data_IF_689265391618
#
_entry.id   IF_689265391618
#
_cell.length_a   1.000
_cell.length_b   1.000
_cell.length_c   1.000
_cell.angle_alpha   90.00
_cell.angle_beta   90.00
_cell.angle_gamma   90.00
#
_symmetry.space_group_name_H-M   'P 1'
#
loop_
_entity.id
_entity.type
_entity.pdbx_description
1 polymer ?
#
# COMPACT_ATOMS: atom_id res chain seq x y z
N UNK A 1 24.17 3.74 -31.46
CA UNK A 1 24.26 5.25 -30.61
C UNK A 1 23.65 4.78 -29.46
N UNK A 2 24.18 5.13 -28.40
CA UNK A 2 23.85 5.26 -27.39
C UNK A 2 22.77 6.15 -26.95
N UNK A 3 21.21 5.91 -26.67
CA UNK A 3 20.34 6.73 -25.91
C UNK A 3 20.65 6.90 -24.91
N UNK A 4 20.91 8.16 -24.04
CA UNK A 4 21.35 8.67 -23.42
C UNK A 4 19.68 8.15 -21.94
N UNK A 5 20.52 7.29 -21.16
CA UNK A 5 19.20 7.21 -19.72
C UNK A 5 19.10 8.70 -19.51
N UNK A 6 17.39 8.83 -19.61
CA UNK A 6 17.04 10.07 -18.98
C UNK A 6 16.85 9.91 -17.63
N UNK A 7 16.98 10.16 -16.81
CA UNK A 7 16.66 10.11 -15.44
C UNK A 7 15.59 11.51 -15.28
N UNK A 8 14.51 11.31 -14.80
CA UNK A 8 13.62 12.46 -14.57
C UNK A 8 12.90 12.38 -12.98
N UNK A 9 13.50 12.78 -12.04
CA UNK A 9 13.16 13.26 -10.75
C UNK A 9 11.52 13.08 -10.61
N UNK A 10 11.07 12.61 -10.05
CA UNK A 10 9.29 13.07 -9.44
C UNK A 10 9.01 12.70 -8.38
N UNK A 11 8.29 14.12 -7.79
CA UNK A 11 8.50 14.28 -6.02
C UNK A 11 7.07 13.73 -5.90
N UNK A 12 6.29 12.56 -6.01
CA UNK A 12 4.68 12.23 -5.96
C UNK A 12 4.34 11.64 -5.05
N UNK A 13 3.05 11.56 -4.98
CA UNK A 13 2.45 10.71 -3.51
C UNK A 13 2.57 8.97 -3.86
N UNK A 14 3.25 8.08 -2.99
CA UNK A 14 3.17 6.58 -2.87
C UNK A 14 1.64 6.44 -3.26
N UNK A 15 0.70 6.77 -3.01
CA UNK A 15 -0.69 6.87 -3.80
C UNK A 15 -0.91 6.38 -5.11
N UNK A 16 -0.21 7.24 -5.65
CA UNK A 16 -0.62 7.22 -7.15
C UNK A 16 0.49 6.27 -8.09
N UNK A 17 1.52 5.53 -7.25
CA UNK A 17 1.89 4.97 -7.44
C UNK A 17 1.34 3.46 -7.31
N UNK A 18 0.01 3.27 -6.32
CA UNK A 18 -0.49 2.18 -5.57
C UNK A 18 -1.64 2.24 -7.06
N UNK A 19 -2.12 3.38 -7.15
CA UNK A 19 -3.24 3.27 -8.09
C UNK A 19 -2.74 2.79 -9.32
N UNK A 20 -1.39 3.26 -10.06
CA UNK A 20 -0.84 2.88 -11.59
C UNK A 20 -0.42 1.31 -10.97
N UNK A 21 -0.17 0.83 -10.24
CA UNK A 21 0.01 -0.65 -10.41
C UNK A 21 -1.22 -1.36 -10.15
N UNK A 22 -2.46 -1.02 -9.33
CA UNK A 22 -4.11 -1.01 -9.38
C UNK A 22 -4.30 -0.79 -10.79
N UNK A 23 -4.20 -0.26 -11.53
CA UNK A 23 -4.57 -0.05 -12.89
C UNK A 23 -3.66 -0.97 -14.20
N UNK A 24 -2.99 -1.12 -13.69
CA UNK A 24 -1.41 -2.04 -14.73
C UNK A 24 -0.73 -0.94 -15.32
N UNK A 25 -0.65 0.24 -15.09
CA UNK A 25 0.14 1.69 -15.49
C UNK A 25 1.60 1.50 -14.66
N UNK A 26 1.62 0.55 -13.90
CA UNK A 26 3.09 0.48 -13.32
C UNK A 26 3.33 -1.03 -12.79
N UNK A 27 3.98 -1.77 -13.27
CA UNK A 27 4.22 -2.83 -12.93
C UNK A 27 5.27 -4.15 -12.12
N UNK A 28 5.43 -5.08 -12.30
CA UNK A 28 6.46 -5.75 -11.35
C UNK A 28 7.05 -6.34 -12.63
N UNK A 29 8.54 -6.13 -13.29
CA UNK A 29 8.87 -6.88 -14.34
C UNK A 29 9.37 -8.39 -13.89
N UNK A 30 9.50 -9.69 -14.45
CA UNK A 30 9.57 -11.11 -13.99
C UNK A 30 10.42 -11.63 -13.96
N UNK A 31 11.99 -10.48 -14.51
CA UNK A 31 13.16 -10.46 -13.59
C UNK A 31 13.35 -10.22 -11.70
N UNK A 32 12.33 -9.35 -11.48
CA UNK A 32 12.77 -9.29 -9.99
C UNK A 32 12.39 -9.80 -9.30
N UNK A 33 13.06 -10.08 -8.49
CA UNK A 33 13.31 -11.08 -7.28
C UNK A 33 11.67 -11.26 -6.10
N UNK A 34 11.34 -12.60 -5.99
CA UNK A 34 10.17 -12.78 -5.18
C UNK A 34 9.98 -11.27 -4.25
N UNK A 35 8.97 -11.11 -3.34
CA UNK A 35 9.09 -11.16 -1.93
C UNK A 35 9.36 -11.69 -1.17
N UNK A 36 10.14 -11.47 -0.11
CA UNK A 36 11.02 -11.75 0.70
C UNK A 36 11.04 -11.63 2.18
N UNK A 37 9.83 -9.89 2.13
CA UNK A 37 10.20 -9.46 3.69
C UNK A 37 9.14 -10.03 4.13
N UNK A 38 9.42 -10.01 5.93
CA UNK A 38 8.31 -10.86 6.70
C UNK A 38 7.74 -9.74 7.44
N UNK A 39 6.80 -9.90 8.53
CA UNK A 39 5.68 -9.11 9.26
C UNK A 39 6.39 -7.98 9.71
N UNK A 40 8.07 -8.19 10.48
CA UNK A 40 8.43 -7.19 11.03
C UNK A 40 9.09 -6.09 9.68
N UNK A 41 9.56 -5.82 8.59
CA UNK A 41 10.17 -5.70 7.95
C UNK A 41 9.04 -4.65 7.61
N UNK A 42 7.73 -5.12 7.32
CA UNK A 42 6.35 -4.36 7.14
C UNK A 42 5.96 -3.78 7.89
N UNK A 43 6.02 -3.96 9.38
CA UNK A 43 6.05 -2.59 10.32
C UNK A 43 7.00 -2.15 10.28
N UNK A 44 8.09 -1.79 10.30
CA UNK A 44 9.43 -1.26 10.57
C UNK A 44 8.86 -0.07 9.60
N UNK A 45 8.40 -0.13 8.23
CA UNK A 45 8.32 0.39 7.11
C UNK A 45 6.93 1.56 7.47
N UNK A 46 5.77 0.76 8.11
CA UNK A 46 4.55 1.55 8.57
C UNK A 46 4.99 2.65 9.36
N UNK A 47 5.83 1.76 10.47
CA UNK A 47 6.49 3.02 11.70
C UNK A 47 7.40 4.14 11.02
N UNK A 48 8.46 3.51 10.18
CA UNK A 48 8.74 4.91 9.91
C UNK A 48 8.09 6.30 9.08
N UNK A 49 6.98 5.88 8.04
CA UNK A 49 6.44 6.70 7.82
C UNK A 49 5.54 7.85 8.72
N UNK A 50 4.92 6.87 9.50
CA UNK A 50 4.08 7.54 10.70
C UNK A 50 5.15 8.60 11.57
N UNK A 51 6.27 7.93 11.81
CA UNK A 51 7.21 8.82 11.95
C UNK A 51 7.83 10.03 11.31
N UNK A 52 7.71 10.36 10.31
CA UNK A 52 7.97 10.88 9.01
C UNK A 52 9.20 10.56 8.58
N UNK A 53 9.81 9.36 8.99
CA UNK A 53 10.91 9.22 8.21
C UNK A 53 11.22 9.02 6.85
N UNK A 54 12.54 8.98 6.77
CA UNK A 54 12.55 9.43 5.03
C UNK A 54 12.37 7.21 4.52
N UNK A 55 11.91 6.37 3.72
CA UNK A 55 11.46 5.90 3.43
C UNK A 55 12.39 5.15 2.06
N UNK A 56 13.33 6.00 1.71
CA UNK A 56 13.92 5.85 0.46
C UNK A 56 13.31 6.26 -0.50
N UNK A 57 14.26 6.44 -2.05
CA UNK A 57 13.99 6.90 -3.04
C UNK A 57 13.43 5.69 -4.03
N UNK A 58 12.56 5.31 -5.31
CA UNK A 58 12.02 4.54 -6.02
C UNK A 58 12.75 4.41 -7.34
N UNK A 59 13.03 3.33 -7.99
CA UNK A 59 13.57 3.73 -9.33
C UNK A 59 12.28 2.79 -10.40
N UNK A 60 12.16 3.88 -11.34
CA UNK A 60 11.38 3.23 -12.04
C UNK A 60 11.86 3.52 -13.53
N UNK A 61 11.63 2.55 -14.44
CA UNK A 61 11.72 1.90 -15.61
C UNK A 61 10.93 2.52 -16.84
N UNK A 62 11.19 3.15 -17.56
CA UNK A 62 10.39 3.19 -19.25
C UNK A 62 10.61 2.65 -19.84
N UNK A 63 10.79 1.28 -20.54
CA UNK A 63 11.82 1.11 -22.02
C UNK A 63 10.86 1.25 -22.92
N UNK A 64 11.44 0.65 -24.12
CA UNK A 64 11.15 1.01 -25.46
C UNK A 64 10.20 -0.08 -25.82
N UNK A 65 10.94 -1.31 -25.11
CA UNK A 65 10.28 -2.99 -25.48
C UNK A 65 9.61 -3.48 -23.91
N UNK A 66 8.42 -3.90 -24.17
CA UNK A 66 7.76 -4.58 -23.12
C UNK A 66 8.54 -5.94 -22.98
N UNK A 67 8.53 -6.05 -21.20
CA UNK A 67 8.84 -7.05 -20.95
C UNK A 67 7.85 -7.85 -19.97
N UNK A 68 8.01 -9.02 -19.51
CA UNK A 68 6.88 -10.13 -19.02
C UNK A 68 6.67 -9.54 -17.50
N UNK A 69 6.03 -10.02 -16.74
CA UNK A 69 5.18 -9.31 -15.76
C UNK A 69 5.11 -10.12 -14.51
N UNK A 70 5.33 -9.90 -13.65
CA UNK A 70 5.08 -11.13 -12.13
C UNK A 70 3.61 -10.73 -12.11
N UNK A 71 3.23 -11.97 -11.70
CA UNK A 71 1.40 -12.64 -11.66
C UNK A 71 1.19 -11.67 -10.22
N UNK A 72 1.91 -11.17 -9.50
CA UNK A 72 1.81 -11.08 -8.28
C UNK A 72 2.37 -9.79 -7.38
N UNK A 73 1.93 -9.27 -6.63
CA UNK A 73 1.89 -7.87 -5.95
C UNK A 73 1.77 -7.89 -4.15
N UNK A 74 2.42 -8.10 -3.38
CA UNK A 74 2.50 -8.73 -2.14
C UNK A 74 1.41 -9.76 -1.77
N UNK A 75 0.26 -9.60 -1.34
CA UNK A 75 -0.68 -10.57 -1.07
C UNK A 75 -1.74 -10.88 -2.38
N UNK A 76 -1.40 -9.96 -3.44
CA UNK A 76 -2.60 -9.73 -4.54
C UNK A 76 -1.93 -10.50 -6.03
N UNK A 77 -3.01 -11.61 -6.37
CA UNK A 77 -2.52 -12.16 -7.74
C UNK A 77 -3.47 -11.46 -8.48
N UNK A 78 -3.10 -10.85 -9.85
CA UNK A 78 -4.06 -9.75 -10.79
C UNK A 78 -4.45 -11.24 -11.06
N UNK A 79 -5.86 -11.50 -11.73
CA UNK A 79 -6.73 -11.87 -12.27
C UNK A 79 -6.79 -12.05 -13.50
N UNK A 80 -7.06 -13.45 -14.03
CA UNK A 80 -6.23 -13.83 -14.97
C UNK A 80 -7.41 -13.48 -16.37
N UNK A 81 -8.50 -13.47 -16.24
CA UNK A 81 -9.41 -12.53 -17.30
C UNK A 81 -8.59 -10.92 -17.50
N UNK A 82 -7.59 -10.54 -16.96
CA UNK A 82 -7.54 -8.96 -16.72
C UNK A 82 -5.76 -9.23 -17.11
N UNK A 83 -4.72 -10.05 -16.94
CA UNK A 83 -3.54 -9.96 -17.42
C UNK A 83 -3.26 -10.03 -18.05
N UNK A 84 -3.78 -10.36 -19.61
CA UNK A 84 -3.40 -10.06 -20.77
C UNK A 84 -3.53 -8.46 -21.25
N UNK A 85 -3.90 -8.61 -20.16
CA UNK A 85 -4.40 -6.58 -20.92
C UNK A 85 -3.68 -5.60 -20.12
N UNK A 86 -3.29 -6.52 -18.82
CA UNK A 86 -2.05 -5.74 -18.12
C UNK A 86 -0.74 -5.77 -18.75
N UNK A 87 -0.54 -6.69 -19.47
CA UNK A 87 0.71 -7.24 -19.70
C UNK A 87 1.11 -6.70 -21.22
N UNK A 88 0.18 -6.11 -22.01
CA UNK A 88 -0.18 -5.13 -23.10
C UNK A 88 -0.34 -3.96 -22.83
N UNK A 89 -0.33 -3.06 -21.36
CA UNK A 89 -0.58 -1.63 -20.78
C UNK A 89 0.72 -0.54 -21.35
N UNK A 90 1.65 -1.22 -21.25
CA UNK A 90 2.45 -0.79 -20.23
C UNK A 90 3.62 0.60 -20.80
N UNK A 91 3.75 1.05 -19.82
CA UNK A 91 4.75 2.35 -19.77
C UNK A 91 5.90 2.37 -18.81
N UNK A 92 5.67 1.63 -17.66
CA UNK A 92 6.95 1.86 -16.72
C UNK A 92 6.47 0.25 -16.04
N UNK A 93 7.89 0.06 -15.25
CA UNK A 93 8.27 -1.10 -14.52
C UNK A 93 8.80 -0.49 -13.22
N UNK A 94 8.58 -0.90 -12.07
CA UNK A 94 10.04 -0.98 -10.39
C UNK A 94 11.07 -2.06 -10.98
N UNK A 95 11.99 -0.96 -10.80
CA UNK A 95 13.75 -1.80 -10.33
C UNK A 95 14.20 -1.81 -9.10
N UNK A 96 13.88 -0.65 -8.55
CA UNK A 96 14.28 -0.52 -7.13
C UNK A 96 12.87 -0.38 -6.00
N UNK A 97 12.88 -0.32 -5.09
CA UNK A 97 11.66 -0.19 -4.00
C UNK A 97 10.83 -1.13 -4.08
N UNK A 98 11.01 -2.33 -4.53
CA UNK A 98 9.65 -3.36 -4.96
C UNK A 98 9.32 -3.70 -3.27
N UNK A 99 10.40 -4.25 -2.78
CA UNK A 99 10.05 -4.58 -1.52
C UNK A 99 8.89 -3.84 -0.76
N UNK A 100 9.09 -2.43 -0.46
CA UNK A 100 8.81 -1.19 0.18
C UNK A 100 7.35 -1.31 -0.50
N UNK A 101 7.52 -0.77 -1.85
CA UNK A 101 6.38 -0.83 -2.86
C UNK A 101 4.50 -2.20 -2.78
N UNK A 102 5.10 -3.60 -2.58
CA UNK A 102 4.84 -4.53 -2.27
C UNK A 102 4.09 -4.70 -1.10
N UNK A 103 5.17 -4.24 0.13
CA UNK A 103 4.17 -3.68 1.53
C UNK A 103 3.60 -3.00 1.90
N UNK A 104 3.86 -1.89 1.27
CA UNK A 104 2.64 -0.66 0.96
C UNK A 104 1.42 -1.02 0.17
N UNK A 105 1.80 -1.50 -1.15
CA UNK A 105 -0.04 -2.27 -1.46
C UNK A 105 -0.29 -3.11 -0.98
N UNK A 106 0.10 -4.41 -0.25
CA UNK A 106 -0.42 -5.27 0.43
C UNK A 106 -1.38 -4.61 1.97
N UNK A 107 -0.53 -3.70 2.19
CA UNK A 107 -1.39 -3.11 3.34
C UNK A 107 -2.41 -2.23 3.37
N UNK A 108 -2.00 -1.57 1.98
CA UNK A 108 -3.16 0.31 1.95
C UNK A 108 -4.04 -0.41 1.18
N UNK A 109 -3.80 -1.48 0.13
CA UNK A 109 -5.13 -1.16 -0.66
C UNK A 109 -6.05 -2.10 -0.20
N UNK A 110 -7.57 -1.72 -0.07
CA UNK A 110 -8.52 -2.35 0.53
C UNK A 110 -8.96 -3.95 -0.13
N UNK A 111 -8.79 -4.90 0.67
CA UNK A 111 -9.42 -6.43 0.25
C UNK A 111 -10.63 -6.50 -0.25
N UNK A 112 -11.43 -5.79 0.34
CA UNK A 112 -12.90 -5.93 0.22
C UNK A 112 -13.44 -5.24 -1.48
N UNK A 113 -12.26 -4.52 -1.79
CA UNK A 113 -13.12 -3.25 -2.93
C UNK A 113 -11.80 -3.80 -3.66
N UNK A 114 -10.55 -4.48 -4.11
CA UNK A 114 -9.85 -4.64 -4.88
C UNK A 114 -10.23 -5.20 -6.28
N UNK A 115 -10.15 -4.57 -7.43
CA UNK A 115 -11.37 -5.00 -8.28
C UNK A 115 -9.90 -6.30 -9.16
N UNK A 116 -9.08 -5.82 -9.89
CA UNK A 116 -8.00 -6.74 -10.63
C UNK A 116 -7.34 -7.90 -10.29
N UNK A 117 -7.35 -7.65 -9.14
CA UNK A 117 -6.19 -8.81 -8.38
C UNK A 117 -7.36 -9.70 -7.46
N UNK A 118 -6.95 -11.16 -7.14
CA UNK A 118 -7.11 -11.84 -6.25
C UNK A 118 -6.35 -12.39 -4.73
N UNK A 119 -6.70 -12.24 -3.56
CA UNK A 119 -6.33 -12.03 -2.46
C UNK A 119 -5.62 -13.82 -2.29
N UNK A 120 -4.78 -13.63 -1.48
CA UNK A 120 -4.04 -14.76 -0.69
C UNK A 120 -4.10 -14.58 0.66
N UNK A 121 -5.34 -14.78 1.33
CA UNK A 121 -5.86 -14.75 2.50
C UNK A 121 -4.84 -15.37 3.29
N UNK A 122 -3.89 -16.25 3.00
CA UNK A 122 -2.80 -17.07 3.76
C UNK A 122 -1.74 -15.98 3.84
N UNK A 123 -1.17 -15.68 2.85
CA UNK A 123 -0.04 -14.54 3.08
C UNK A 123 -0.62 -13.41 3.86
N UNK A 124 -1.80 -12.77 3.14
CA UNK A 124 -2.38 -11.50 4.01
C UNK A 124 -2.30 -11.00 5.10
N UNK A 125 -3.03 -12.73 6.10
CA UNK A 125 -3.02 -12.73 7.85
C UNK A 125 -1.58 -13.07 7.54
N UNK A 126 -0.74 -13.15 7.48
CA UNK A 126 0.28 -13.77 8.10
C UNK A 126 1.55 -12.38 7.77
N UNK A 127 0.86 -11.01 7.44
CA UNK A 127 2.14 -10.30 6.75
C UNK A 127 1.37 -9.11 6.59
N UNK A 128 0.30 -8.66 5.94
CA UNK A 128 -0.56 -7.47 5.88
C UNK A 128 -1.75 -7.10 6.46
N UNK A 129 -2.15 -8.07 6.99
CA UNK A 129 -3.27 -7.76 7.93
C UNK A 129 -2.66 -6.89 9.22
N UNK A 130 -2.56 -5.66 8.89
CA UNK A 130 -1.97 -4.84 9.87
C UNK A 130 -3.01 -3.93 10.55
N UNK A 131 -3.53 -3.34 11.70
CA UNK A 131 -4.27 -2.80 12.39
C UNK A 131 -3.17 -1.23 12.84
N UNK A 132 -3.74 -0.30 13.09
CA UNK A 132 -3.34 1.31 13.67
C UNK A 132 -4.21 1.11 14.89
N UNK A 133 -3.63 0.92 15.83
CA UNK A 133 -4.25 1.26 17.22
C UNK A 133 -4.35 2.58 17.64
N UNK A 134 -5.65 3.56 18.01
CA UNK A 134 -5.51 4.58 17.97
C UNK A 134 -5.75 5.08 19.49
N UNK A 135 -5.68 4.34 19.84
CA UNK A 135 -4.98 4.61 21.54
C UNK A 135 -3.27 4.81 22.30
N UNK A 136 -3.12 3.65 21.70
CA UNK A 136 -1.78 3.56 21.79
C UNK A 136 -0.64 4.52 21.11
N UNK A 137 -0.86 4.75 19.55
CA UNK A 137 -0.73 4.97 18.16
C UNK A 137 -0.15 4.06 17.58
N UNK A 138 0.28 2.75 16.94
CA UNK A 138 1.16 1.68 16.67
C UNK A 138 0.35 1.10 15.55
N UNK A 139 0.97 0.59 15.03
CA UNK A 139 1.10 -0.33 14.13
C UNK A 139 1.17 -1.85 14.56
N UNK A 140 0.21 -2.75 14.46
CA UNK A 140 0.08 -4.03 15.59
C UNK A 140 -0.90 -4.74 14.69
N UNK A 141 -0.74 -6.46 14.95
CA UNK A 141 -1.08 -7.36 14.43
C UNK A 141 -2.28 -7.62 15.83
N UNK A 142 -3.31 -8.68 15.20
CA UNK A 142 -4.63 -9.06 16.45
C UNK A 142 -4.52 -9.77 15.22
N UNK A 143 -4.72 -10.84 16.44
CA UNK A 143 -5.32 -12.61 15.84
C UNK A 143 -7.15 -12.65 15.72
N UNK A 144 -7.07 -12.16 17.30
CA UNK A 144 -9.10 -12.09 17.60
C UNK A 144 -9.20 -10.88 18.14
N UNK A 145 -10.69 -10.36 18.60
CA UNK A 145 -11.02 -9.39 19.76
C UNK A 145 -10.46 -7.96 18.85
N UNK A 146 -10.69 -8.15 18.28
CA UNK A 146 -10.08 -6.29 17.80
C UNK A 146 -11.14 -4.91 18.08
N UNK A 147 -10.79 -4.25 18.87
CA UNK A 147 -11.46 -3.62 19.59
C UNK A 147 -11.56 -2.46 18.28
N UNK A 148 -12.88 -1.53 18.28
CA UNK A 148 -13.08 -0.56 17.39
C UNK A 148 -12.11 0.56 17.51
N UNK A 149 -10.95 0.93 18.21
CA UNK A 149 -9.62 1.54 18.58
C UNK A 149 -8.84 1.25 17.63
N UNK A 150 -9.02 -0.33 16.95
CA UNK A 150 -8.00 -0.43 16.29
C UNK A 150 -8.38 -1.21 14.88
N UNK A 151 -7.86 0.02 14.07
CA UNK A 151 -7.88 0.55 12.41
C UNK A 151 -7.80 -0.05 11.57
N UNK A 152 -7.97 -1.30 10.27
CA UNK A 152 -7.42 -1.91 9.91
C UNK A 152 -6.74 -0.77 8.67
N UNK A 153 -5.33 -1.11 8.37
CA UNK A 153 -4.31 -0.02 7.79
C UNK A 153 -4.89 0.47 6.28
N UNK A 154 -5.52 -0.49 5.73
CA UNK A 154 -6.51 -0.13 4.70
C UNK A 154 -7.21 0.87 4.29
N UNK A 155 -7.76 1.53 5.26
CA UNK A 155 -8.89 2.34 5.92
C UNK A 155 -8.20 3.50 5.54
N UNK A 156 -6.76 4.27 5.64
CA UNK A 156 -5.72 4.90 5.57
C UNK A 156 -5.97 5.55 4.43
N UNK A 157 -6.42 4.52 3.28
CA UNK A 157 -6.48 5.30 1.41
C UNK A 157 -7.77 5.29 1.25
N UNK A 158 -8.68 4.39 1.97
CA UNK A 158 -10.08 4.02 1.32
C UNK A 158 -10.97 5.06 2.06
N UNK A 159 -10.85 5.75 0.96
CA UNK A 159 -12.02 7.43 1.58
C UNK A 159 -13.86 6.66 2.21
N UNK A 160 -14.18 5.90 1.54
CA UNK A 160 -15.28 5.08 2.02
C UNK A 160 -15.14 4.38 3.06
N UNK A 161 -14.52 3.57 3.06
CA UNK A 161 -13.79 2.71 4.18
C UNK A 161 -13.81 3.55 6.22
N UNK A 162 -12.87 5.37 5.42
CA UNK A 162 -12.22 6.19 6.42
C UNK A 162 -14.06 6.46 6.89
N UNK A 163 -14.81 7.35 5.80
CA UNK A 163 -15.72 8.05 6.73
C UNK A 163 -16.48 6.64 7.73
N UNK A 164 -17.18 5.31 7.03
CA UNK A 164 -17.64 4.67 7.71
C UNK A 164 -17.07 4.29 9.08
N UNK A 165 -16.01 3.99 9.45
CA UNK A 165 -14.87 4.03 10.54
C UNK A 165 -15.43 4.41 11.59
N UNK A 166 -14.82 6.17 11.01
CA UNK A 166 -15.24 7.35 11.45
C UNK A 166 -16.47 7.23 12.35
N UNK A 167 -17.57 7.37 11.62
CA UNK A 167 -18.95 7.42 11.93
C UNK A 167 -19.27 5.91 13.20
N UNK A 168 -18.84 5.14 12.93
CA UNK A 168 -18.51 3.75 14.11
C UNK A 168 -17.94 4.51 14.86
N UNK A 169 -16.70 5.13 15.17
CA UNK A 169 -16.24 5.19 16.64
C UNK A 169 -16.91 6.63 17.05
N UNK A 170 -17.61 7.30 16.08
CA UNK A 170 -18.29 8.47 17.07
C UNK A 170 -19.84 8.08 17.70
N UNK A 171 -20.47 7.09 17.24
CA UNK A 171 -21.59 6.35 17.86
C UNK A 171 -21.16 5.29 19.23
N UNK A 172 -20.12 4.56 19.31
CA UNK A 172 -19.86 4.01 19.95
C UNK A 172 -19.11 4.36 21.36
N UNK A 173 -18.16 5.68 21.15
CA UNK A 173 -16.93 6.11 21.92
C UNK A 173 -17.83 7.42 22.69
N UNK A 174 -17.16 7.64 23.73
CA UNK A 174 -17.85 9.30 24.99
C UNK A 174 -17.28 10.34 23.41
N UNK A 175 -17.91 11.35 23.38
CA UNK A 175 -17.35 12.61 22.64
C UNK A 175 -16.07 12.81 22.92
N UNK A 176 -15.68 13.16 24.17
CA UNK A 176 -14.19 13.29 24.00
C UNK A 176 -13.29 12.22 23.53
N UNK A 177 -13.29 10.80 23.49
CA UNK A 177 -12.94 9.53 23.33
C UNK A 177 -12.89 9.46 21.85
N UNK A 178 -14.07 9.83 21.02
CA UNK A 178 -14.29 10.34 19.66
C UNK A 178 -13.73 10.95 18.50
N UNK A 179 -13.51 11.95 19.46
CA UNK A 179 -13.00 13.69 18.91
C UNK A 179 -11.08 12.91 18.68
N UNK A 180 -10.67 12.39 20.08
CA UNK A 180 -9.42 12.06 19.96
C UNK A 180 -8.86 10.77 19.12
N UNK A 181 -9.52 9.83 19.06
CA UNK A 181 -9.50 8.67 17.97
C UNK A 181 -9.37 9.17 16.44
N UNK A 182 -10.76 10.40 16.29
CA UNK A 182 -11.09 10.85 15.05
C UNK A 182 -9.69 11.57 14.78
N UNK A 183 -9.10 12.36 15.31
CA UNK A 183 -8.18 13.48 15.22
C UNK A 183 -6.89 12.48 14.70
N UNK A 184 -6.80 11.57 16.10
CA UNK A 184 -5.67 10.64 15.32
C UNK A 184 -5.22 9.65 14.24
N UNK A 185 -6.70 9.74 14.09
CA UNK A 185 -6.94 8.57 12.53
C UNK A 185 -6.84 9.74 11.25
N UNK A 186 -7.66 10.86 11.81
CA UNK A 186 -6.84 11.76 10.35
C UNK A 186 -5.43 12.54 10.24
N UNK A 187 -4.86 12.41 11.06
CA UNK A 187 -3.39 12.56 11.18
C UNK A 187 -2.43 11.68 10.58
N UNK A 188 -2.82 10.14 10.92
CA UNK A 188 -2.48 9.80 10.46
C UNK A 188 -2.59 9.25 8.49
N UNK A 189 -3.75 9.60 8.16
CA UNK A 189 -4.18 9.15 6.82
C UNK A 189 -3.58 10.87 6.32
N UNK A 190 -3.83 12.12 6.39
CA UNK A 190 -3.19 13.20 6.05
C UNK A 190 -1.48 12.44 6.02
N UNK A 191 -0.97 12.24 6.86
CA UNK A 191 0.57 12.22 6.95
C UNK A 191 0.90 10.55 5.68
N UNK A 192 0.03 9.57 5.36
CA UNK A 192 -0.12 8.94 4.38
C UNK A 192 -0.31 9.32 3.00
N UNK A 193 -1.22 9.94 2.68
CA UNK A 193 -1.46 10.87 1.46
C UNK A 193 -0.44 12.18 1.46
N UNK A 194 -0.01 12.15 2.21
CA UNK A 194 0.96 14.06 2.03
C UNK A 194 2.59 12.75 1.92
N UNK A 195 2.43 11.51 1.92
CA UNK A 195 3.97 11.53 1.90
C UNK A 195 4.65 11.36 0.35
N UNK A 196 5.42 12.16 0.51
CA UNK A 196 5.93 11.78 -1.00
C UNK A 196 7.36 11.00 -1.28
N UNK A 197 7.60 10.15 -2.37
CA UNK A 197 8.30 9.42 -3.28
C UNK A 197 9.32 10.06 -3.85
N UNK A 198 10.66 10.47 -3.30
CA UNK A 198 11.47 10.94 -4.15
C UNK A 198 12.03 10.10 -5.25
#
# INVERSE_FOLDING_TARGET
>A
MSSLISLKPSNNKFEIYLNDINSGLLQIPEFQRDFVWELDNVLKLLNSIKKNYPIGSFLFWTPETEFRIAKQVGPYFIKESIFDTFEKRQRKYILDGYQRMSALFGVLSNPETIVNFTLDEKLYNSKFNIYYNLDSERFDVFDRNIELYCVPAYILLDFESFLTHSEKIQREYSPELSKSYTDRLKKLSLLLVGTKCP
#
